data_IF_188573073487
#
_entry.id   IF_188573073487
#
_cell.length_a   1.000
_cell.length_b   1.000
_cell.length_c   1.000
_cell.angle_alpha   90.00
_cell.angle_beta   90.00
_cell.angle_gamma   90.00
#
_symmetry.space_group_name_H-M   'P 1'
#
loop_
_entity.id
_entity.type
_entity.pdbx_description
1 polymer ?
#
# COMPACT_ATOMS: atom_id res chain seq x y z
N UNK A 1 -4.56 -27.04 -2.66
CA UNK A 1 -3.74 -26.77 -3.78
C UNK A 1 -3.83 -25.06 -4.55
N UNK A 2 -5.22 -25.36 -4.98
CA UNK A 2 -5.99 -24.06 -5.62
C UNK A 2 -4.75 -22.69 -5.08
N UNK A 3 -4.95 -22.38 -3.69
CA UNK A 3 -4.73 -21.09 -2.79
C UNK A 3 -3.46 -20.90 -3.13
N UNK A 4 -2.12 -21.63 -3.60
CA UNK A 4 -0.92 -20.89 -3.70
C UNK A 4 -0.69 -21.06 -5.01
N UNK A 5 -1.20 -21.07 -5.90
CA UNK A 5 -1.08 -20.98 -7.30
C UNK A 5 -1.25 -19.63 -7.92
N UNK A 6 -2.71 -19.20 -7.11
CA UNK A 6 -3.59 -17.69 -7.28
C UNK A 6 -2.57 -16.73 -6.56
N UNK A 7 -1.98 -17.30 -4.75
CA UNK A 7 -1.11 -16.29 -4.44
C UNK A 7 0.13 -16.03 -4.85
N UNK A 8 0.74 -16.95 -5.92
CA UNK A 8 1.77 -16.77 -6.09
C UNK A 8 1.59 -15.68 -7.75
N UNK A 9 0.46 -15.57 -8.41
CA UNK A 9 0.12 -15.31 -9.48
C UNK A 9 -0.48 -13.69 -9.01
N UNK A 10 -1.02 -13.79 -8.14
CA UNK A 10 -1.21 -11.92 -7.65
C UNK A 10 -0.01 -11.87 -7.08
N UNK A 11 1.12 -12.13 -6.29
CA UNK A 11 2.56 -11.79 -5.58
C UNK A 11 3.53 -11.48 -6.64
N UNK A 12 2.94 -11.64 -7.90
CA UNK A 12 3.75 -11.89 -9.33
C UNK A 12 2.52 -9.98 -10.18
N UNK A 13 1.93 -10.34 -9.94
CA UNK A 13 0.34 -9.10 -10.48
C UNK A 13 -0.14 -8.40 -10.31
N UNK A 14 -1.39 -7.96 -10.05
CA UNK A 14 -2.21 -6.60 -10.14
C UNK A 14 -1.89 -6.08 -8.73
N UNK A 15 -2.09 -7.21 -7.57
CA UNK A 15 -2.06 -7.38 -6.07
C UNK A 15 -0.80 -7.43 -5.47
N UNK A 16 0.31 -7.33 -5.62
CA UNK A 16 1.57 -8.02 -5.38
C UNK A 16 2.19 -6.83 -4.14
N UNK A 17 1.49 -5.73 -4.60
CA UNK A 17 1.98 -4.64 -3.18
C UNK A 17 0.86 -4.73 -2.10
N UNK A 18 0.04 -5.34 -2.29
CA UNK A 18 -0.83 -5.35 -1.07
C UNK A 18 -0.44 -6.82 -0.34
N UNK A 19 -0.41 -7.70 -1.08
CA UNK A 19 0.17 -8.75 -0.82
C UNK A 19 1.41 -8.68 0.05
N UNK A 20 2.25 -8.34 -0.53
CA UNK A 20 4.05 -8.09 0.36
C UNK A 20 3.57 -6.99 1.30
N UNK A 21 2.85 -5.95 1.53
CA UNK A 21 2.22 -5.19 2.51
C UNK A 21 1.33 -6.08 3.61
N UNK A 22 0.65 -7.06 3.41
CA UNK A 22 0.02 -8.02 4.11
C UNK A 22 0.56 -8.99 5.46
N UNK A 23 1.65 -9.54 4.26
CA UNK A 23 2.20 -10.85 5.24
C UNK A 23 3.96 -10.45 5.25
N UNK A 24 4.72 -9.67 3.98
CA UNK A 24 5.87 -9.46 3.98
C UNK A 24 6.31 -7.92 5.09
N UNK A 25 6.24 -8.24 6.77
CA UNK A 25 6.11 -6.96 7.31
C UNK A 25 7.45 -6.20 7.21
N UNK A 26 8.69 -7.58 6.91
CA UNK A 26 10.07 -7.13 7.30
C UNK A 26 10.65 -6.14 5.91
N UNK A 27 9.98 -6.67 4.63
CA UNK A 27 10.27 -6.05 3.14
C UNK A 27 10.42 -4.28 3.22
N UNK A 28 11.49 -3.77 2.88
CA UNK A 28 11.04 -2.23 2.51
C UNK A 28 10.40 -2.13 1.52
N UNK A 29 9.33 -2.08 1.92
CA UNK A 29 8.64 -1.19 0.08
C UNK A 29 9.34 0.27 -0.07
N UNK A 30 9.52 0.22 -1.31
CA UNK A 30 9.93 1.32 -1.92
C UNK A 30 9.02 2.45 -1.94
N UNK A 31 9.49 3.70 -1.69
CA UNK A 31 9.10 5.34 -1.22
C UNK A 31 8.51 5.40 -2.29
N UNK A 32 8.75 5.79 -3.27
CA UNK A 32 8.10 5.64 -4.72
C UNK A 32 6.75 4.81 -4.72
N UNK A 33 6.81 3.34 -4.85
CA UNK A 33 5.94 2.16 -4.89
C UNK A 33 4.79 2.69 -4.57
N UNK A 34 5.11 3.16 -2.65
CA UNK A 34 4.05 3.64 -1.81
C UNK A 34 3.54 4.80 -2.03
N UNK A 35 3.73 5.53 -2.53
CA UNK A 35 3.07 7.14 -3.26
C UNK A 35 2.26 7.35 -4.78
N UNK A 36 3.12 6.13 -5.42
CA UNK A 36 2.41 5.90 -6.83
C UNK A 36 1.28 4.91 -6.78
N UNK A 37 1.10 4.37 -5.94
CA UNK A 37 0.21 3.16 -5.87
C UNK A 37 -1.30 3.71 -5.85
N UNK A 38 -2.03 3.41 -6.50
CA UNK A 38 -3.55 4.32 -6.74
C UNK A 38 -5.17 2.67 -5.66
N UNK A 39 -4.98 3.22 -4.75
CA UNK A 39 -5.42 2.86 -3.63
C UNK A 39 -7.17 2.23 -4.11
N UNK A 40 -7.71 3.72 -4.73
CA UNK A 40 -9.02 3.87 -5.18
C UNK A 40 -8.88 2.71 -6.02
N UNK A 41 -7.85 2.52 -7.40
CA UNK A 41 -8.06 1.77 -8.16
C UNK A 41 -7.88 -0.01 -7.77
N UNK A 42 -7.40 -0.32 -6.52
CA UNK A 42 -7.01 -1.58 -6.14
C UNK A 42 -8.35 -1.78 -5.26
N UNK A 43 -9.40 -1.03 -4.71
CA UNK A 43 -10.65 -1.16 -3.86
C UNK A 43 -11.38 -1.79 -5.32
N UNK A 44 -11.39 -0.61 -7.02
CA UNK A 44 -12.40 -1.29 -7.97
C UNK A 44 -11.75 -2.78 -8.16
N UNK A 45 -10.36 -3.09 -8.34
CA UNK A 45 -10.30 -4.27 -9.17
C UNK A 45 -10.26 -5.36 -7.43
N UNK A 46 -10.53 -5.12 -6.54
CA UNK A 46 -11.14 -6.32 -5.57
C UNK A 46 -12.29 -6.38 -5.92
N UNK A 47 -13.40 -5.31 -5.86
CA UNK A 47 -14.80 -5.42 -5.98
C UNK A 47 -15.23 -6.08 -7.09
N UNK A 48 -14.23 -5.82 -8.69
CA UNK A 48 -14.40 -6.56 -9.55
C UNK A 48 -14.03 -8.02 -9.40
N UNK A 49 -13.56 -8.47 -9.32
CA UNK A 49 -12.73 -9.50 -9.46
C UNK A 49 -13.46 -10.28 -7.87
N UNK A 50 -14.14 -9.73 -6.85
CA UNK A 50 -15.27 -10.44 -6.34
C UNK A 50 -16.69 -10.83 -6.59
N UNK A 51 -17.76 -9.41 -7.25
CA UNK A 51 -18.39 -9.70 -8.10
C UNK A 51 -18.88 -10.42 -9.44
N UNK A 52 -17.37 -10.87 -10.29
CA UNK A 52 -17.97 -11.70 -11.33
C UNK A 52 -17.31 -13.16 -10.92
N UNK A 53 -17.81 -13.74 -9.98
CA UNK A 53 -17.05 -14.94 -9.18
C UNK A 53 -18.02 -15.94 -9.98
N UNK A 54 -19.15 -15.31 -10.72
CA UNK A 54 -20.22 -16.19 -11.54
C UNK A 54 -20.07 -16.86 -13.08
N UNK A 55 -19.03 -16.63 -13.79
CA UNK A 55 -19.03 -17.18 -15.16
C UNK A 55 -17.60 -17.51 -15.26
N UNK A 56 -16.21 -16.72 -14.57
CA UNK A 56 -15.15 -16.80 -14.88
C UNK A 56 -14.36 -17.72 -13.84
N UNK A 57 -13.61 -18.82 -14.21
CA UNK A 57 -13.00 -19.62 -13.11
C UNK A 57 -11.90 -19.17 -12.45
N UNK A 58 -11.64 -18.15 -12.81
CA UNK A 58 -10.12 -17.64 -12.98
C UNK A 58 -9.53 -17.41 -11.44
N UNK A 59 -10.52 -16.35 -10.95
CA UNK A 59 -10.15 -16.24 -9.64
C UNK A 59 -11.10 -16.30 -8.32
N UNK A 60 -11.32 -17.73 -7.41
CA UNK A 60 -12.18 -17.39 -7.01
C UNK A 60 -11.88 -16.96 -5.18
N UNK A 61 -12.05 -16.05 -5.43
CA UNK A 61 -11.68 -15.27 -3.93
C UNK A 61 -12.13 -15.62 -2.55
N UNK A 62 -11.12 -16.35 -1.94
CA UNK A 62 -11.41 -16.79 -0.74
C UNK A 62 -11.43 -16.01 0.35
N UNK A 63 -12.61 -15.70 1.24
CA UNK A 63 -12.54 -14.77 2.31
C UNK A 63 -11.25 -14.73 2.90
N UNK A 64 -10.36 -15.75 3.08
CA UNK A 64 -8.54 -15.03 3.34
C UNK A 64 -8.05 -14.34 2.54
N UNK A 65 -8.30 -14.63 1.19
CA UNK A 65 -7.25 -14.14 0.24
C UNK A 65 -8.20 -12.35 -0.07
N UNK A 66 -9.28 -12.08 0.25
CA UNK A 66 -9.87 -10.71 0.36
C UNK A 66 -9.87 -10.62 1.57
N UNK A 67 -9.79 -10.73 2.64
CA UNK A 67 -9.42 -10.36 4.64
C UNK A 67 -7.72 -9.89 4.11
N UNK A 68 -6.81 -10.72 3.72
CA UNK A 68 -5.66 -10.66 3.17
C UNK A 68 -4.91 -9.40 2.40
N UNK A 69 -5.93 -9.18 1.47
CA UNK A 69 -5.81 -7.72 0.36
C UNK A 69 -6.31 -6.69 1.19
N UNK A 70 -7.03 -6.67 2.04
CA UNK A 70 -7.81 -5.57 2.97
C UNK A 70 -6.87 -5.40 3.70
N UNK A 71 -6.45 -6.47 4.32
CA UNK A 71 -5.25 -5.99 5.22
C UNK A 71 -4.30 -4.89 4.70
N UNK A 72 -3.43 -5.52 3.53
CA UNK A 72 -2.23 -4.56 2.65
C UNK A 72 -3.19 -3.17 2.44
N UNK A 73 -3.89 -2.93 2.14
CA UNK A 73 -4.93 -2.26 1.69
C UNK A 73 -4.74 -0.93 3.25
N UNK A 74 -5.10 -1.40 4.03
CA UNK A 74 -4.89 -0.46 5.45
C UNK A 74 -3.92 -0.46 5.44
N UNK A 75 -2.51 -1.51 5.14
CA UNK A 75 -1.20 -1.26 5.56
C UNK A 75 -0.62 -0.21 4.69
N UNK A 76 -0.87 0.06 3.36
CA UNK A 76 -0.31 0.58 2.34
C UNK A 76 -0.69 2.22 2.70
N UNK A 77 -1.96 2.41 3.53
CA UNK A 77 -2.35 3.67 3.67
C UNK A 77 -1.73 3.67 5.16
N UNK A 78 -1.27 3.19 6.02
CA UNK A 78 -0.47 3.81 7.73
C UNK A 78 1.05 4.06 6.72
N UNK A 79 1.10 3.48 6.10
CA UNK A 79 2.58 3.68 5.77
C UNK A 79 3.06 4.76 4.66
N UNK A 80 1.73 5.82 3.78
CA UNK A 80 1.64 6.12 3.26
C UNK A 80 2.04 7.79 4.32
N UNK A 81 0.42 7.52 5.08
CA UNK A 81 0.46 7.95 6.36
C UNK A 81 1.56 8.87 6.73
N UNK A 82 2.34 7.58 7.22
CA UNK A 82 4.11 8.17 8.01
C UNK A 82 4.92 8.60 7.12
N UNK A 83 4.78 8.00 5.72
CA UNK A 83 5.91 9.07 5.19
C UNK A 83 5.83 10.38 4.80
N UNK A 84 4.31 10.59 4.85
CA UNK A 84 3.69 11.88 4.96
C UNK A 84 4.04 12.64 5.87
N UNK A 85 3.80 12.34 7.16
CA UNK A 85 3.86 12.49 8.38
C UNK A 85 5.86 13.52 8.46
N UNK A 86 6.71 12.04 8.25
CA UNK A 86 8.46 12.50 8.22
C UNK A 86 8.42 13.77 7.56
N UNK A 87 7.87 13.98 6.36
CA UNK A 87 7.59 14.67 5.67
C UNK A 87 7.61 16.35 5.91
N UNK A 88 6.52 16.12 6.37
CA UNK A 88 6.10 17.37 7.17
C UNK A 88 7.21 17.93 8.58
N UNK A 89 7.52 17.02 9.21
CA UNK A 89 8.29 17.14 10.26
C UNK A 89 9.53 17.52 10.24
N UNK A 90 10.04 17.13 8.84
CA UNK A 90 11.35 17.35 8.22
C UNK A 90 11.13 18.64 8.01
N UNK A 91 10.55 19.17 7.09
CA UNK A 91 9.97 20.67 6.24
C UNK A 91 9.53 21.68 7.88
N UNK A 92 8.53 21.30 8.77
CA UNK A 92 8.77 22.14 9.66
C UNK A 92 9.53 22.45 10.73
N UNK A 93 10.83 21.66 10.95
CA UNK A 93 12.56 21.57 11.08
C UNK A 93 12.96 22.36 10.26
N UNK A 94 13.49 22.10 9.24
CA UNK A 94 14.41 23.35 8.18
C UNK A 94 13.58 24.75 8.30
N UNK A 95 12.19 24.55 8.36
CA UNK A 95 11.69 26.27 8.32
C UNK A 95 12.20 27.02 10.05
N UNK A 96 11.75 25.89 11.02
CA UNK A 96 12.36 27.17 12.35
C UNK A 96 13.83 26.78 12.15
N UNK A 97 14.83 26.49 11.66
CA UNK A 97 15.97 26.57 11.43
C UNK A 97 16.23 27.82 10.32
N UNK A 98 15.82 28.38 9.57
CA UNK A 98 16.00 29.38 9.16
C UNK A 98 15.65 30.51 9.80
N UNK A 99 14.66 30.33 10.61
CA UNK A 99 13.53 31.61 11.10
C UNK A 99 14.89 31.61 12.49
N UNK A 100 15.39 30.99 13.44
CA UNK A 100 16.25 31.53 13.95
C UNK A 100 17.60 31.83 13.11
N UNK A 101 18.08 31.75 11.99
CA UNK A 101 19.27 32.06 11.62
C UNK A 101 19.03 33.56 10.97
N UNK A 102 17.72 33.43 10.66
CA UNK A 102 17.45 35.52 10.47
C UNK A 102 17.35 36.04 11.41
N UNK A 103 16.87 35.52 12.86
CA UNK A 103 16.80 35.73 14.05
C UNK A 103 18.04 36.71 14.55
N UNK A 104 19.16 35.83 14.20
CA UNK A 104 21.25 36.33 14.60
C UNK A 104 21.36 37.51 13.43
N UNK A 105 21.16 37.21 12.37
CA UNK A 105 21.56 38.37 11.63
C UNK A 105 21.04 39.69 11.68
N UNK A 106 19.76 39.82 12.35
CA UNK A 106 19.01 40.97 13.18
C UNK A 106 19.54 41.73 14.29
#
# INVERSE_FOLDING_TARGET
MYNAIEMMRLAKGRFSLLWRLAIDKGRKSIRKELMEADIEKYCSDILEAVAFSGEDVNLRFSLHLLSTLCTGIVQLHLKRTELLLRSLELATSCRRSEEREREKMH
#
